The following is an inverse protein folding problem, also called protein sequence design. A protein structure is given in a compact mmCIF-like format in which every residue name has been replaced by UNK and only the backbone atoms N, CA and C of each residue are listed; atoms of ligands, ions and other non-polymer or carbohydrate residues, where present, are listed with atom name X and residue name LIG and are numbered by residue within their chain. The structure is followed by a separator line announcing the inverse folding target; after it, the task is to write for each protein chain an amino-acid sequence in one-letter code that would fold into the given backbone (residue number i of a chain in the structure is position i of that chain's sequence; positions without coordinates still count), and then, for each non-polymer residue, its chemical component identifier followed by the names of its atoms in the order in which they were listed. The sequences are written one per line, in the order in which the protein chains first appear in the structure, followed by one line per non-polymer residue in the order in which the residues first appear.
data_IF_901847985681
#
_entry.id   IF_901847985681
#
_cell.length_a   1.000
_cell.length_b   1.000
_cell.length_c   1.000
_cell.angle_alpha   90.00
_cell.angle_beta   90.00
_cell.angle_gamma   90.00
#
_symmetry.space_group_name_H-M   'P 1'
#
loop_
_entity.id
_entity.type
_entity.pdbx_description
1 polymer ?
#
# COMPACT_ATOMS: atom_id res chain seq x y z
N UNK A 1 7.05 25.44 18.05
CA UNK A 1 6.28 25.06 16.98
C UNK A 1 6.81 24.88 16.07
N UNK A 2 7.53 24.10 15.38
CA UNK A 2 8.12 23.92 13.84
C UNK A 2 7.27 23.66 12.92
N UNK A 3 7.37 24.08 11.97
CA UNK A 3 5.99 24.17 10.38
C UNK A 3 7.24 23.59 9.49
N UNK A 4 6.34 22.21 8.71
CA UNK A 4 7.17 22.12 7.47
C UNK A 4 6.26 21.90 6.00
N UNK A 5 6.80 22.25 5.14
CA UNK A 5 6.05 21.86 3.91
C UNK A 5 6.40 20.64 3.07
N UNK A 6 5.90 19.37 3.51
CA UNK A 6 5.81 18.05 2.31
C UNK A 6 4.92 18.25 0.86
N UNK A 7 6.17 18.08 0.18
CA UNK A 7 5.41 17.67 -0.97
C UNK A 7 5.45 16.02 -1.53
N UNK A 8 4.35 15.85 -2.55
CA UNK A 8 4.16 14.38 -2.84
C UNK A 8 3.56 14.32 -4.26
N UNK A 9 3.80 13.16 -4.91
CA UNK A 9 3.26 12.83 -6.12
C UNK A 9 1.90 12.46 -5.97
N UNK A 10 0.64 12.93 -6.85
CA UNK A 10 -0.84 12.19 -6.71
C UNK A 10 -0.31 11.37 -7.77
N UNK A 11 -0.55 10.08 -7.75
CA UNK A 11 -0.25 9.22 -8.88
C UNK A 11 -1.98 9.46 -9.34
N UNK A 12 -1.55 9.44 -10.90
CA UNK A 12 -2.25 9.04 -11.88
C UNK A 12 -3.14 7.78 -12.33
N UNK A 13 -4.13 7.68 -13.16
CA UNK A 13 -4.36 5.91 -13.08
C UNK A 13 -3.80 5.40 -13.86
N UNK A 14 -3.06 6.23 -15.34
CA UNK A 14 -2.90 5.45 -16.54
C UNK A 14 -0.98 5.76 -16.53
N UNK A 15 -0.96 4.94 -17.12
CA UNK A 15 0.53 4.80 -17.23
C UNK A 15 1.59 5.72 -18.27
N UNK A 16 2.56 6.59 -17.88
CA UNK A 16 3.08 7.05 -18.43
C UNK A 16 2.79 9.08 -18.35
N UNK A 17 1.38 8.96 -17.27
CA UNK A 17 1.05 10.22 -16.90
C UNK A 17 1.93 10.94 -15.75
N UNK A 18 2.45 11.97 -15.81
CA UNK A 18 2.96 12.76 -15.22
C UNK A 18 2.25 12.92 -13.64
N UNK A 19 2.13 12.69 -12.95
CA UNK A 19 1.44 12.91 -11.43
C UNK A 19 1.29 14.69 -11.39
N UNK A 20 -0.14 14.98 -10.60
CA UNK A 20 0.12 16.40 -9.90
C UNK A 20 0.83 16.45 -8.75
N UNK A 21 1.07 17.24 -7.96
CA UNK A 21 2.14 17.52 -6.82
C UNK A 21 1.49 18.43 -6.40
N UNK A 22 1.20 17.35 -5.39
CA UNK A 22 0.37 17.85 -4.14
C UNK A 22 1.33 18.89 -3.15
N UNK A 23 0.87 19.43 -2.17
CA UNK A 23 1.31 19.74 -0.84
C UNK A 23 0.90 20.25 0.27
N UNK A 24 1.51 20.00 1.60
CA UNK A 24 0.74 19.45 2.71
C UNK A 24 1.84 20.28 4.01
N UNK A 25 0.79 21.07 4.51
CA UNK A 25 1.66 21.71 5.70
C UNK A 25 1.95 21.30 6.77
N UNK A 26 2.44 20.66 7.68
CA UNK A 26 2.13 19.58 9.25
C UNK A 26 3.36 20.74 10.25
N UNK A 27 2.67 21.30 11.02
CA UNK A 27 3.18 22.10 12.31
C UNK A 27 2.71 21.24 13.46
N UNK A 28 4.50 21.20 13.94
CA UNK A 28 4.50 20.17 15.51
C UNK A 28 5.55 20.70 16.55
N UNK A 29 5.26 20.10 17.61
CA UNK A 29 6.32 20.37 18.72
C UNK A 29 7.65 19.54 18.64
N UNK A 30 8.91 19.80 18.08
CA UNK A 30 9.64 18.69 17.68
C UNK A 30 9.99 17.77 19.35
N UNK A 31 9.66 18.71 20.48
CA UNK A 31 10.24 17.39 21.65
C UNK A 31 9.33 16.65 22.36
N UNK A 32 7.89 16.52 21.47
CA UNK A 32 6.88 15.84 21.61
C UNK A 32 6.83 14.80 20.46
N UNK A 33 6.94 14.29 19.40
CA UNK A 33 7.20 13.92 18.25
C UNK A 33 7.42 12.25 18.86
N UNK A 34 8.34 12.33 19.23
CA UNK A 34 8.64 10.62 19.50
C UNK A 34 8.85 10.92 21.11
N UNK A 35 7.82 10.43 22.09
CA UNK A 35 7.78 10.85 23.02
C UNK A 35 7.46 9.14 23.72
N UNK A 36 6.10 8.48 23.54
CA UNK A 36 5.52 7.83 23.68
C UNK A 36 5.11 6.90 22.85
N UNK A 37 5.82 5.74 21.76
CA UNK A 37 5.09 5.08 20.96
C UNK A 37 3.96 4.73 20.92
N UNK A 38 3.32 4.34 22.08
CA UNK A 38 1.98 3.73 22.27
C UNK A 38 0.60 4.72 22.74
N UNK A 39 1.20 5.78 22.61
CA UNK A 39 0.23 6.80 22.27
C UNK A 39 0.37 7.33 21.19
N UNK A 40 -1.11 7.71 20.18
CA UNK A 40 -1.39 8.26 19.00
C UNK A 40 -0.69 9.50 19.66
N UNK A 41 0.24 9.93 18.46
CA UNK A 41 0.44 11.45 18.08
C UNK A 41 0.40 12.15 16.54
N UNK A 42 -0.89 12.71 16.86
CA UNK A 42 -1.44 13.28 15.16
C UNK A 42 -0.28 14.18 14.80
N UNK A 43 0.44 14.88 14.96
CA UNK A 43 1.48 15.34 14.23
C UNK A 43 2.20 14.76 13.44
N UNK A 44 2.64 13.25 14.09
CA UNK A 44 3.45 11.94 13.71
C UNK A 44 2.87 11.74 12.59
N UNK A 45 1.80 11.33 12.86
CA UNK A 45 0.58 10.83 12.14
C UNK A 45 0.83 11.17 10.78
N UNK A 46 0.42 12.98 10.83
CA UNK A 46 0.19 13.83 9.51
C UNK A 46 1.80 13.56 8.85
N UNK A 47 3.11 13.72 9.30
CA UNK A 47 4.65 13.73 9.15
C UNK A 47 4.37 12.31 8.21
N UNK A 48 4.10 10.95 8.86
CA UNK A 48 3.75 9.51 8.44
C UNK A 48 3.13 9.56 7.46
N UNK A 49 2.20 10.10 6.91
CA UNK A 49 1.27 9.86 6.24
C UNK A 49 1.52 10.96 4.87
N UNK A 50 2.74 12.28 4.65
CA UNK A 50 3.12 12.77 3.76
C UNK A 50 4.09 12.16 3.86
N UNK A 51 5.15 11.76 4.41
CA UNK A 51 6.22 10.72 4.00
C UNK A 51 6.06 9.76 3.17
N UNK A 52 5.14 9.04 3.63
CA UNK A 52 4.32 7.73 2.12
C UNK A 52 3.85 7.98 1.34
N UNK A 53 3.17 8.99 1.19
CA UNK A 53 2.26 9.57 -0.32
C UNK A 53 3.96 10.36 -0.78
N UNK A 54 4.87 10.60 -0.07
CA UNK A 54 6.57 11.05 -1.28
C UNK A 54 7.24 10.28 -1.72
N UNK A 55 6.61 8.67 -1.22
CA UNK A 55 7.69 7.74 -1.56
C UNK A 55 6.96 7.48 -3.47
N UNK A 56 5.85 7.52 -3.68
CA UNK A 56 5.53 7.94 -4.91
C UNK A 56 6.59 8.10 -6.25
N UNK A 57 6.55 7.75 -6.91
CA UNK A 57 7.00 8.55 -8.26
C UNK A 57 6.29 9.54 -8.88
N UNK A 58 6.70 10.57 -8.89
CA UNK A 58 6.55 11.82 -9.91
C UNK A 58 5.73 11.35 -11.51
N UNK A 59 6.43 10.21 -12.13
CA UNK A 59 5.90 9.60 -13.43
C UNK A 59 5.24 8.77 -13.11
N UNK A 60 4.07 8.04 -13.34
CA UNK A 60 3.58 6.60 -13.15
C UNK A 60 4.57 5.45 -13.96
N UNK A 61 4.97 4.42 -13.36
CA UNK A 61 5.58 3.18 -13.74
C UNK A 61 6.89 3.58 -14.18
N UNK A 62 7.59 4.73 -13.49
CA UNK A 62 9.03 5.55 -13.64
C UNK A 62 9.94 4.94 -12.72
N UNK A 63 11.30 4.94 -12.95
CA UNK A 63 12.28 4.71 -12.25
C UNK A 63 12.31 6.22 -11.42
N UNK A 64 11.50 7.36 -11.63
CA UNK A 64 11.17 8.49 -11.23
C UNK A 64 11.52 8.92 -9.70
N UNK A 65 12.26 9.30 -8.87
CA UNK A 65 12.07 9.31 -7.44
C UNK A 65 11.09 9.85 -7.22
N UNK A 66 10.53 9.76 -5.90
CA UNK A 66 8.97 10.75 -5.44
C UNK A 66 10.03 11.73 -4.60
N UNK A 67 9.43 12.28 -3.78
CA UNK A 67 10.02 13.42 -2.46
C UNK A 67 10.10 13.20 -1.29
N UNK A 68 10.21 11.98 -1.17
CA UNK A 68 10.27 11.17 -0.12
C UNK A 68 11.94 11.87 0.54
N UNK A 69 13.10 11.55 -0.36
CA UNK A 69 14.29 12.30 0.20
C UNK A 69 14.11 13.86 0.61
N UNK A 70 13.51 14.26 -0.65
CA UNK A 70 13.43 15.57 -0.48
C UNK A 70 13.07 16.29 1.29
N UNK A 71 11.80 15.60 1.36
CA UNK A 71 10.80 15.85 2.66
C UNK A 71 11.90 15.03 3.27
N UNK A 72 12.45 14.65 3.96
CA UNK A 72 13.53 13.83 4.63
C UNK A 72 14.71 14.85 4.82
N UNK A 73 15.06 15.31 3.75
CA UNK A 73 16.50 16.71 4.28
C UNK A 73 15.84 17.32 4.68
N UNK A 74 14.10 18.22 4.84
CA UNK A 74 13.45 19.16 5.34
C UNK A 74 13.17 19.04 6.30
N UNK A 75 13.01 17.62 6.92
CA UNK A 75 13.04 17.65 8.34
C UNK A 75 14.08 17.58 8.89
N UNK A 76 15.65 17.88 8.51
CA UNK A 76 16.71 17.43 8.99
C UNK A 76 17.59 16.63 8.57
N UNK A 77 16.86 14.94 8.29
CA UNK A 77 17.56 13.91 7.74
C UNK A 77 18.47 14.22 6.85
N UNK A 78 19.69 13.19 7.21
CA UNK A 78 21.04 13.42 7.06
C UNK A 78 21.27 11.55 6.70
N UNK A 79 22.62 11.44 5.68
CA UNK A 79 22.84 10.02 5.33
C UNK A 79 22.14 9.47 4.85
N UNK A 80 20.92 9.93 3.82
CA UNK A 80 19.64 9.39 3.27
C UNK A 80 20.02 7.92 2.40
N UNK A 81 19.79 6.85 2.29
CA UNK A 81 19.83 6.03 1.25
C UNK A 81 17.92 5.21 0.76
N UNK A 82 18.12 6.02 -0.70
CA UNK A 82 17.08 5.43 -1.64
C UNK A 82 17.09 4.38 -2.30
N UNK A 83 16.25 3.06 -1.75
CA UNK A 83 16.00 1.60 -2.17
C UNK A 83 14.87 1.53 -3.61
N UNK A 84 15.44 1.99 -4.62
CA UNK A 84 14.39 1.96 -5.81
C UNK A 84 14.78 0.59 -6.57
N UNK A 85 13.41 0.13 -6.39
CA UNK A 85 13.57 -1.62 -7.44
C UNK A 85 12.81 -0.82 -9.21
N UNK A 86 13.71 -1.09 -9.42
CA UNK A 86 13.46 -0.79 -10.99
C UNK A 86 12.64 -1.63 -11.64
N UNK A 87 11.40 -1.57 -12.12
CA UNK A 87 10.64 -1.56 -13.40
C UNK A 87 11.68 -1.63 -14.28
N UNK A 88 12.40 -2.41 -14.57
CA UNK A 88 13.55 -2.27 -15.54
C UNK A 88 12.51 -2.46 -16.84
N UNK A 89 12.78 -1.36 -17.95
CA UNK A 89 12.25 -0.90 -19.12
C UNK A 89 12.42 -2.40 -20.55
N UNK A 90 11.38 -2.68 -20.78
CA UNK A 90 10.93 -3.81 -21.85
C UNK A 90 12.21 -3.92 -22.55
N UNK A 91 12.92 -4.63 -22.73
CA UNK A 91 14.09 -5.41 -23.07
C UNK A 91 13.30 -5.49 -24.58
N UNK A 92 12.98 -5.41 -25.63
CA UNK A 92 12.27 -4.89 -26.99
C UNK A 92 13.52 -6.02 -27.72
N UNK A 93 14.62 -6.06 -27.44
CA UNK A 93 15.39 -7.10 -27.91
C UNK A 93 15.40 -8.71 -27.79
N UNK A 94 15.15 -8.96 -26.52
CA UNK A 94 15.03 -10.16 -25.76
C UNK A 94 13.20 -10.84 -26.02
N UNK A 95 12.40 -9.63 -25.80
CA UNK A 95 10.76 -9.87 -25.25
C UNK A 95 10.39 -10.04 -24.28
N UNK A 96 11.40 -9.46 -23.04
CA UNK A 96 11.91 -9.96 -22.06
C UNK A 96 11.50 -8.65 -21.40
N UNK A 97 11.20 -8.73 -19.67
CA UNK A 97 11.61 -7.86 -18.94
C UNK A 97 13.46 -8.08 -18.52
N UNK A 98 14.32 -7.15 -18.21
CA UNK A 98 15.56 -7.59 -17.85
C UNK A 98 15.46 -8.15 -15.91
N UNK A 99 15.59 -9.84 -16.16
CA UNK A 99 15.09 -10.71 -15.19
C UNK A 99 16.91 -10.41 -14.41
N UNK A 100 16.34 -9.66 -12.95
CA UNK A 100 17.31 -9.54 -11.55
C UNK A 100 17.05 -9.93 -10.67
N UNK A 101 15.57 -9.66 -10.21
CA UNK A 101 14.81 -10.00 -9.23
C UNK A 101 13.53 -10.57 -8.95
N UNK A 102 12.82 -10.83 -8.32
CA UNK A 102 11.41 -11.45 -7.88
C UNK A 102 10.64 -10.24 -7.86
N UNK A 103 10.73 -9.13 -8.92
CA UNK A 103 10.22 -7.71 -8.44
C UNK A 103 9.21 -7.82 -7.92
N UNK A 104 8.03 -8.62 -8.14
CA UNK A 104 6.98 -8.42 -7.67
C UNK A 104 6.59 -8.79 -5.86
N UNK A 105 7.72 -9.47 -5.49
CA UNK A 105 8.03 -9.60 -4.17
C UNK A 105 9.11 -8.95 -3.15
N UNK A 106 9.35 -7.50 -4.23
CA UNK A 106 10.17 -6.16 -3.79
C UNK A 106 9.34 -5.24 -2.77
N UNK A 107 9.81 -4.25 -2.43
CA UNK A 107 9.32 -3.03 -2.01
C UNK A 107 9.84 -1.72 -1.89
N UNK A 108 9.95 -0.47 -2.77
CA UNK A 108 10.72 0.72 -2.71
C UNK A 108 10.64 1.28 -1.21
N UNK A 109 11.73 1.84 -0.74
CA UNK A 109 12.04 2.93 0.37
C UNK A 109 12.99 3.59 0.57
N UNK A 110 12.83 4.75 1.29
CA UNK A 110 13.97 5.27 1.59
C UNK A 110 13.83 5.11 3.48
N UNK A 111 15.59 5.13 3.69
CA UNK A 111 15.97 5.53 4.96
C UNK A 111 16.35 7.05 5.29
N UNK A 112 16.33 7.18 6.64
CA UNK A 112 17.38 8.62 6.56
C UNK A 112 17.85 8.86 8.34
N UNK A 113 18.69 9.02 8.35
CA UNK A 113 18.87 9.67 9.93
C UNK A 113 19.04 10.82 10.30
N UNK A 114 17.98 11.12 11.48
CA UNK A 114 17.47 12.49 12.00
C UNK A 114 18.74 12.44 13.48
N UNK A 115 19.70 13.36 13.36
CA UNK A 115 20.78 13.20 14.65
C UNK A 115 20.31 14.03 16.21
N UNK A 116 19.26 15.30 15.99
CA UNK A 116 18.69 15.56 16.92
C UNK A 116 17.27 14.86 17.74
N UNK A 117 16.61 14.14 16.60
CA UNK A 117 15.90 13.39 17.32
C UNK A 117 16.37 12.14 17.42
N UNK A 118 17.86 11.52 17.25
CA UNK A 118 17.90 10.13 17.29
C UNK A 118 16.96 9.27 16.59
N UNK A 119 16.65 9.41 15.43
CA UNK A 119 15.85 8.35 14.78
C UNK A 119 16.23 7.97 13.46
N UNK A 120 16.09 6.62 12.73
CA UNK A 120 16.18 6.63 11.53
C UNK A 120 14.47 6.02 11.30
N UNK A 121 14.32 6.90 9.98
CA UNK A 121 13.26 6.63 9.18
C UNK A 121 13.37 5.80 8.48
N UNK A 122 12.24 4.97 8.41
CA UNK A 122 11.80 3.81 7.16
C UNK A 122 10.47 4.34 6.33
N UNK A 123 10.86 4.65 5.50
CA UNK A 123 9.99 5.00 4.83
C UNK A 123 9.42 4.11 3.54
N UNK A 124 8.23 3.76 3.44
CA UNK A 124 7.70 2.70 2.59
C UNK A 124 7.10 2.95 1.31
N UNK A 125 7.46 2.47 0.36
CA UNK A 125 6.73 2.85 -1.11
C UNK A 125 5.62 1.81 -1.10
N UNK A 126 4.09 2.61 -1.46
CA UNK A 126 3.20 1.41 -1.77
C UNK A 126 2.86 1.04 -3.35
N UNK A 127 2.60 0.85 -4.12
CA UNK A 127 2.39 0.42 -5.58
C UNK A 127 2.59 1.75 -6.36
N UNK A 128 3.47 1.13 -7.35
CA UNK A 128 3.32 2.37 -8.25
C UNK A 128 2.99 2.23 -9.28
N UNK A 129 2.14 1.09 -9.41
CA UNK A 129 1.16 0.88 -10.43
C UNK A 129 2.31 -0.37 -11.87
N UNK A 130 2.35 -1.44 -12.00
CA UNK A 130 3.33 -2.24 -12.00
C UNK A 130 3.18 -3.71 -11.67
N UNK A 131 4.62 -4.66 -12.15
CA UNK A 131 5.27 -5.91 -11.63
C UNK A 131 4.42 -5.96 -9.77
N UNK A 132 5.11 -5.24 -9.07
CA UNK A 132 4.87 -4.89 -7.84
C UNK A 132 3.35 -5.17 -7.77
N UNK A 133 2.16 -4.79 -7.95
CA UNK A 133 0.41 -4.93 -7.76
C UNK A 133 0.46 -6.45 -8.07
N UNK A 134 1.10 -7.36 -8.94
CA UNK A 134 0.58 -9.13 -9.02
C UNK A 134 1.24 -9.36 -7.14
N UNK A 135 2.02 -8.96 -6.66
CA UNK A 135 2.66 -9.03 -5.40
C UNK A 135 1.55 -8.97 -4.41
N UNK A 136 0.51 -7.91 -4.39
CA UNK A 136 -0.73 -7.93 -3.82
C UNK A 136 -1.60 -8.96 -3.36
N UNK A 137 -1.63 -9.63 -4.21
CA UNK A 137 -2.62 -11.09 -4.79
C UNK A 137 -1.95 -12.23 -4.35
N UNK A 138 -0.46 -12.37 -4.07
CA UNK A 138 0.22 -13.00 -3.67
C UNK A 138 0.14 -13.39 -1.66
N UNK A 139 -0.75 -14.15 -1.28
CA UNK A 139 -1.12 -14.17 0.16
C UNK A 139 -0.61 -15.12 0.59
N UNK A 140 -0.76 -16.53 0.00
CA UNK A 140 0.48 -17.29 0.06
C UNK A 140 2.15 -17.13 0.12
N UNK A 141 2.55 -18.59 0.81
CA UNK A 141 4.35 -18.23 0.20
C UNK A 141 4.63 -18.27 -1.34
N UNK A 142 6.09 -18.00 -1.12
CA UNK A 142 6.85 -18.12 -3.02
C UNK A 142 6.16 -19.24 -3.75
N UNK A 143 6.17 -20.41 -2.63
CA UNK A 143 5.37 -21.84 -3.33
C UNK A 143 3.83 -21.55 -3.49
N UNK A 144 3.00 -21.09 -2.76
CA UNK A 144 2.16 -21.12 -2.90
C UNK A 144 1.57 -21.39 -1.15
N UNK A 145 2.44 -21.64 -0.48
CA UNK A 145 2.23 -22.27 1.01
C UNK A 145 0.99 -21.28 1.67
N UNK A 146 -0.28 -22.13 1.85
CA UNK A 146 -1.36 -21.40 2.55
C UNK A 146 -1.50 -22.12 4.58
N UNK A 147 -0.39 -21.83 5.12
CA UNK A 147 -0.32 -22.07 6.46
C UNK A 147 0.52 -21.15 7.17
N UNK A 148 1.12 -19.92 6.18
CA UNK A 148 1.66 -18.68 6.71
C UNK A 148 0.74 -17.75 7.60
N UNK A 149 1.96 -17.15 8.87
CA UNK A 149 0.65 -16.25 9.97
C UNK A 149 0.64 -15.01 9.22
N UNK A 150 1.03 -14.74 8.22
CA UNK A 150 1.21 -13.37 7.41
C UNK A 150 0.77 -13.08 5.77
N UNK A 151 0.72 -12.32 5.16
CA UNK A 151 0.70 -12.20 4.32
C UNK A 151 1.55 -12.24 3.18
N UNK A 152 1.99 -13.36 2.45
CA UNK A 152 3.39 -14.03 1.96
C UNK A 152 4.28 -13.03 1.66
N UNK A 153 3.54 -12.42 -0.08
CA UNK A 153 4.35 -11.14 -0.34
C UNK A 153 4.60 -9.97 0.42
N UNK A 154 4.29 -9.60 1.63
CA UNK A 154 4.30 -8.42 2.42
C UNK A 154 5.48 -8.65 3.09
N UNK A 155 5.46 -10.10 4.15
CA UNK A 155 6.93 -10.83 4.67
C UNK A 155 7.86 -10.60 4.08
N UNK A 156 8.13 -11.27 2.55
CA UNK A 156 9.13 -11.42 1.60
C UNK A 156 9.41 -10.14 1.55
N UNK A 157 8.89 -9.00 1.03
CA UNK A 157 9.27 -7.48 0.79
C UNK A 157 10.02 -7.06 2.16
N UNK A 158 9.32 -6.96 3.12
CA UNK A 158 9.78 -6.68 4.13
C UNK A 158 10.90 -7.15 5.05
N UNK A 159 11.19 -8.63 4.69
CA UNK A 159 12.43 -8.91 5.19
C UNK A 159 13.73 -9.00 4.07
N UNK A 160 13.36 -8.42 2.61
CA UNK A 160 14.59 -7.42 2.05
C UNK A 160 14.82 -6.27 2.72
N UNK A 161 14.16 -5.74 3.10
CA UNK A 161 14.48 -4.08 3.38
C UNK A 161 15.06 -4.47 4.93
N UNK A 162 14.54 -5.30 5.55
CA UNK A 162 14.80 -5.31 7.28
C UNK A 162 16.60 -5.98 7.21
N UNK A 163 17.05 -6.51 5.82
CA UNK A 163 18.39 -6.94 5.63
C UNK A 163 18.92 -5.60 5.41
N UNK A 164 18.79 -4.45 4.69
CA UNK A 164 19.19 -3.52 4.44
C UNK A 164 19.44 -2.48 5.33
N UNK A 165 18.07 -2.56 5.73
CA UNK A 165 17.98 -1.68 7.53
C UNK A 165 19.25 -1.96 8.33
N UNK A 166 19.29 -3.65 8.38
CA UNK A 166 20.47 -4.02 9.54
C UNK A 166 22.37 -3.63 9.05
N UNK A 167 22.12 -3.18 8.09
CA UNK A 167 23.33 -2.90 7.53
C UNK A 167 23.55 -0.99 7.74
N UNK A 168 22.08 -0.65 7.33
CA UNK A 168 22.62 0.78 7.57
C UNK A 168 22.76 1.57 9.24
N UNK A 169 21.59 0.56 9.85
CA UNK A 169 22.28 0.38 11.68
C UNK A 169 23.43 0.38 11.86
N UNK A 170 24.31 -0.31 11.13
CA UNK A 170 26.00 -0.24 12.01
C UNK A 170 26.46 0.81 11.48
N UNK A 171 25.99 1.58 10.92
CA UNK A 171 26.17 3.08 11.06
C UNK A 171 25.43 3.72 11.63
N UNK A 172 24.49 4.01 11.68
CA UNK A 172 23.51 4.70 13.07
C UNK A 172 22.55 3.86 13.98
N UNK A 173 23.41 3.57 14.84
CA UNK A 173 23.29 2.76 16.01
C UNK A 173 22.35 4.01 17.06
N UNK A 174 21.02 3.65 16.33
CA UNK A 174 20.01 4.42 17.03
C UNK A 174 18.88 3.60 18.12
N UNK A 175 17.96 4.58 18.99
CA UNK A 175 17.61 3.73 19.97
C UNK A 175 16.02 3.92 19.71
N UNK A 176 15.64 4.89 18.95
CA UNK A 176 14.56 5.30 17.51
C UNK A 176 14.23 4.85 16.27
N UNK A 177 13.21 3.74 15.94
CA UNK A 177 12.88 3.57 14.69
C UNK A 177 11.64 4.31 14.36
N UNK A 178 11.39 5.15 13.23
CA UNK A 178 10.16 5.21 12.42
C UNK A 178 10.02 4.63 11.41
N UNK A 179 8.49 4.20 11.46
CA UNK A 179 8.49 3.23 10.34
C UNK A 179 6.93 3.45 9.52
N UNK A 180 7.01 4.04 8.30
CA UNK A 180 5.85 4.51 7.76
C UNK A 180 5.17 4.29 6.40
N UNK A 181 4.43 3.76 5.92
CA UNK A 181 4.04 3.46 3.94
C UNK A 181 2.50 3.54 4.24
N UNK A 182 2.42 3.82 3.07
CA UNK A 182 0.62 3.70 1.91
C UNK A 182 0.51 2.23 1.47
N UNK A 183 -0.93 1.73 1.75
CA UNK A 183 -1.38 0.78 1.13
C UNK A 183 -0.36 -0.50 1.13
N UNK A 184 0.45 -1.05 0.07
CA UNK A 184 1.22 -2.01 0.02
C UNK A 184 1.88 -1.92 1.12
N UNK A 185 2.66 -0.74 0.79
CA UNK A 185 3.56 -0.21 1.63
C UNK A 185 3.50 0.01 3.08
N UNK A 186 1.74 0.41 3.47
CA UNK A 186 1.39 0.58 4.74
C UNK A 186 1.20 -1.27 5.27
N UNK A 187 1.08 -2.04 4.74
CA UNK A 187 0.67 -3.22 4.89
C UNK A 187 2.32 -3.81 5.37
N UNK A 188 3.40 -3.77 4.41
CA UNK A 188 5.26 -3.85 4.81
C UNK A 188 5.30 -3.43 6.06
N UNK A 189 4.73 -1.67 6.45
CA UNK A 189 5.43 -0.86 7.74
C UNK A 189 4.84 -1.63 8.46
N UNK A 190 3.66 -1.96 8.68
CA UNK A 190 3.00 -3.02 9.85
C UNK A 190 3.80 -4.30 9.98
N UNK A 191 4.11 -5.47 9.14
CA UNK A 191 5.44 -6.40 9.17
C UNK A 191 6.48 -6.06 9.73
N UNK A 192 6.99 -4.92 9.24
CA UNK A 192 8.55 -4.28 9.96
C UNK A 192 8.29 -4.08 10.86
N UNK A 193 7.46 -3.14 11.61
CA UNK A 193 7.25 -2.98 12.78
C UNK A 193 6.99 -3.62 13.67
N UNK A 194 6.41 -4.93 13.95
CA UNK A 194 5.70 -6.17 14.19
C UNK A 194 7.17 -6.77 14.36
N UNK A 195 8.21 -7.20 13.42
CA UNK A 195 9.62 -7.30 13.55
C UNK A 195 10.66 -6.60 14.11
N UNK A 196 10.61 -5.39 14.17
CA UNK A 196 11.45 -4.69 15.06
C UNK A 196 10.85 -4.19 16.27
N UNK A 197 9.61 -4.88 16.55
CA UNK A 197 9.27 -4.83 17.75
C UNK A 197 9.12 -5.84 18.96
N UNK A 198 9.65 -6.94 18.30
CA UNK A 198 9.90 -8.35 18.85
C UNK A 198 11.47 -8.47 18.70
N UNK A 199 12.25 -7.76 18.36
CA UNK A 199 13.55 -7.77 18.70
C UNK A 199 14.58 -6.70 19.88
N UNK A 200 13.61 -6.15 20.65
CA UNK A 200 13.43 -5.40 21.36
C UNK A 200 14.65 -4.04 21.73
N UNK A 201 15.40 -4.19 20.52
CA UNK A 201 16.45 -3.25 20.16
C UNK A 201 16.02 -1.70 20.18
N UNK A 202 14.71 -1.57 19.80
CA UNK A 202 14.78 -0.09 19.64
C UNK A 202 13.43 0.49 19.96
N UNK A 203 13.11 1.32 20.39
CA UNK A 203 12.05 2.15 20.18
C UNK A 203 10.66 2.04 19.08
N UNK A 204 9.76 1.46 18.05
CA UNK A 204 9.40 1.76 16.85
C UNK A 204 8.00 2.54 17.07
N UNK A 205 8.20 3.31 16.36
CA UNK A 205 7.29 4.54 16.44
C UNK A 205 6.39 4.01 14.92
N UNK A 206 5.22 3.12 14.71
CA UNK A 206 4.62 2.93 13.64
C UNK A 206 3.19 3.60 13.22
N UNK A 207 3.27 4.23 12.01
CA UNK A 207 1.88 4.91 11.31
C UNK A 207 2.01 4.30 10.02
N UNK A 208 1.16 2.93 9.65
CA UNK A 208 0.72 2.90 8.12
C UNK A 208 -0.71 3.17 7.99
N UNK A 209 -0.99 3.91 6.96
CA UNK A 209 -1.54 4.68 6.18
C UNK A 209 -2.25 3.54 5.47
N UNK A 210 -3.45 3.48 5.42
CA UNK A 210 -4.14 2.63 4.34
C UNK A 210 -3.37 0.94 4.26
N UNK A 211 -3.20 0.32 5.03
CA UNK A 211 -2.94 -0.82 4.90
C UNK A 211 -3.29 -1.83 4.38
N UNK A 212 -2.95 -2.37 3.33
CA UNK A 212 -4.00 -3.86 3.29
C UNK A 212 -3.87 -5.33 4.45
N UNK A 213 -4.74 -5.73 5.03
CA UNK A 213 -4.60 -6.86 5.81
C UNK A 213 -3.52 -7.56 6.12
N UNK A 214 -2.24 -7.60 6.77
CA UNK A 214 -1.20 -8.12 6.39
C UNK A 214 -0.68 -9.43 7.56
N UNK A 215 -1.99 -9.70 8.34
CA UNK A 215 -1.45 -10.99 9.64
C UNK A 215 -3.03 -12.03 9.29
N UNK A 216 -2.45 -13.17 10.03
CA UNK A 216 -3.12 -14.30 9.51
C UNK A 216 -3.47 -15.25 10.94
N UNK A 217 -4.67 -15.62 11.04
CA UNK A 217 -4.98 -16.52 12.43
C UNK A 217 -5.60 -16.02 13.37
N UNK A 218 -5.00 -15.97 14.74
CA UNK A 218 -5.02 -15.42 15.74
C UNK A 218 -4.75 -13.84 15.66
N UNK A 219 -5.60 -13.35 16.36
CA UNK A 219 -5.17 -11.75 16.42
C UNK A 219 -3.91 -11.94 17.68
N UNK A 220 -2.87 -11.40 17.16
CA UNK A 220 -2.26 -10.68 17.82
C UNK A 220 -2.17 -9.71 18.87
N UNK A 221 -1.77 -9.47 20.16
CA UNK A 221 -1.62 -8.70 20.87
C UNK A 221 -0.12 -8.19 21.12
N UNK A 222 0.16 -6.71 21.87
CA UNK A 222 1.06 -6.39 22.24
C UNK A 222 1.89 -5.66 21.19
N UNK A 223 1.27 -4.82 20.44
CA UNK A 223 1.91 -4.22 19.37
C UNK A 223 1.07 -2.80 19.62
N UNK A 224 1.08 -2.60 20.42
CA UNK A 224 0.21 -1.00 20.99
C UNK A 224 0.88 -0.03 20.14
N UNK A 225 2.22 -0.29 20.07
CA UNK A 225 3.28 0.90 18.97
C UNK A 225 2.92 1.47 17.68
N UNK A 226 1.91 0.30 16.89
CA UNK A 226 1.68 -0.03 15.70
C UNK A 226 0.10 0.63 15.68
N UNK A 227 0.19 2.17 14.89
CA UNK A 227 -0.90 2.79 14.50
C UNK A 227 -1.29 2.48 13.53
N UNK A 228 -2.47 1.70 12.88
CA UNK A 228 -3.17 1.62 11.60
C UNK A 228 -4.22 2.97 11.34
N UNK A 229 -3.92 3.31 10.32
CA UNK A 229 -4.78 4.89 9.49
C UNK A 229 -5.53 4.54 8.70
N UNK A 230 -6.95 4.32 9.07
CA UNK A 230 -7.78 3.46 8.35
C UNK A 230 -9.01 4.53 8.09
N UNK A 231 -9.56 4.76 6.54
CA UNK A 231 -10.63 4.92 6.52
C UNK A 231 -11.86 3.75 6.39
N UNK A 232 -12.69 3.25 7.01
CA UNK A 232 -13.48 2.56 6.93
C UNK A 232 -14.07 2.73 5.77
N UNK A 233 -14.36 3.84 4.23
CA UNK A 233 -14.59 3.02 3.29
C UNK A 233 -13.68 3.17 2.21
N UNK A 234 -11.95 3.14 2.50
CA UNK A 234 -11.65 2.69 1.68
C UNK A 234 -11.41 0.77 1.31
N UNK A 235 -11.42 0.97 0.23
CA UNK A 235 -11.40 -0.52 0.06
C UNK A 235 -10.83 -1.46 0.17
N UNK A 236 -8.94 -1.26 0.09
CA UNK A 236 -7.81 -2.03 0.18
C UNK A 236 -7.64 -2.39 1.69
N UNK A 237 -7.38 -1.43 2.87
CA UNK A 237 -7.94 -1.73 4.10
C UNK A 237 -8.71 -2.46 4.83
N UNK A 238 -10.54 -2.14 4.06
CA UNK A 238 -11.47 -3.01 4.72
C UNK A 238 -11.42 -4.42 4.04
N UNK A 239 -10.70 -4.70 2.78
CA UNK A 239 -10.93 -5.79 1.97
C UNK A 239 -10.88 -7.33 3.00
N UNK A 240 -11.57 -7.98 3.27
CA UNK A 240 -11.08 -9.45 4.10
C UNK A 240 -11.86 -10.47 3.82
N UNK A 241 -11.89 -11.39 2.74
CA UNK A 241 -12.84 -12.50 2.99
C UNK A 241 -12.60 -13.50 4.09
N UNK A 242 -13.44 -13.72 4.97
CA UNK A 242 -14.03 -14.36 6.37
C UNK A 242 -12.83 -15.57 6.23
N UNK A 243 -12.88 -16.39 5.28
CA UNK A 243 -12.31 -17.67 5.45
C UNK A 243 -11.08 -17.48 5.01
N UNK A 244 -10.27 -16.58 4.85
CA UNK A 244 -8.69 -16.13 4.99
C UNK A 244 -8.05 -15.71 6.18
N UNK A 245 -8.97 -15.34 6.86
CA UNK A 245 -8.54 -14.76 8.16
C UNK A 245 -7.10 -13.97 8.55
N UNK A 246 -7.04 -13.10 6.95
CA UNK A 246 -6.24 -11.75 7.44
C UNK A 246 -6.80 -10.89 8.11
N UNK A 247 -5.96 -9.87 8.73
CA UNK A 247 -6.44 -8.59 9.70
C UNK A 247 -5.42 -7.90 9.80
N UNK A 248 -5.45 -6.37 10.57
CA UNK A 248 -4.30 -5.51 11.20
C UNK A 248 -4.08 -5.82 13.14
N UNK A 249 -2.81 -5.75 13.05
CA UNK A 249 -2.09 -5.99 14.48
C UNK A 249 -2.27 -4.48 15.03
N UNK A 250 -2.01 -3.87 16.29
CA UNK A 250 -1.99 -2.68 16.81
C UNK A 250 -3.11 -2.12 17.18
N UNK A 251 -3.06 -0.71 17.07
CA UNK A 251 -4.18 0.16 16.94
C UNK A 251 -4.72 0.70 15.68
N UNK A 252 -5.96 0.47 15.72
CA UNK A 252 -6.89 0.80 14.04
C UNK A 252 -7.63 2.38 14.78
N UNK A 253 -6.73 3.21 13.82
CA UNK A 253 -7.32 4.81 13.71
C UNK A 253 -8.27 4.77 12.40
N UNK A 254 -9.71 4.93 13.21
CA UNK A 254 -10.40 5.11 11.94
C UNK A 254 -10.21 6.77 11.70
N UNK A 255 -10.53 7.21 10.19
CA UNK A 255 -10.25 8.88 9.66
C UNK A 255 -11.20 9.12 8.98
N UNK A 256 -12.55 9.76 9.18
CA UNK A 256 -13.58 9.58 8.58
C UNK A 256 -13.61 10.71 7.29
N UNK A 257 -13.99 10.76 6.08
CA UNK A 257 -13.94 11.58 4.47
C UNK A 257 -14.99 12.11 4.50
N UNK A 258 -16.52 12.35 5.06
CA UNK A 258 -17.33 12.71 4.83
C UNK A 258 -17.67 14.08 5.21
N UNK A 259 -16.52 14.76 5.90
CA UNK A 259 -16.37 16.55 6.39
C UNK A 259 -17.23 16.92 5.40
N UNK A 260 -18.17 17.70 5.30
CA UNK A 260 -18.59 18.42 4.04
C UNK A 260 -17.53 19.93 3.48
N UNK A 261 -16.83 20.42 4.47
CA UNK A 261 -15.48 21.25 4.20
C UNK A 261 -14.57 20.50 3.83
N UNK A 262 -14.02 18.83 4.02
CA UNK A 262 -13.22 18.72 3.17
C UNK A 262 -13.47 18.38 2.08
N UNK A 263 -14.77 17.86 1.46
CA UNK A 263 -15.02 17.71 0.05
C UNK A 263 -14.83 18.62 -0.49
N UNK A 264 -15.38 19.77 -0.23
CA UNK A 264 -15.03 21.12 -0.93
C UNK A 264 -13.86 21.25 -1.05
N UNK A 265 -12.79 21.67 -0.16
CA UNK A 265 -11.61 21.33 -0.63
C UNK A 265 -10.74 20.52 -1.53
N UNK A 266 -10.93 18.82 -1.54
CA UNK A 266 -10.69 18.28 -2.35
C UNK A 266 -11.37 18.35 -3.84
N UNK A 267 -12.64 18.29 -4.04
CA UNK A 267 -12.72 18.98 -5.24
C UNK A 267 -12.42 20.38 -5.49
N UNK A 268 -11.46 20.99 -5.22
CA UNK A 268 -10.86 21.88 -5.39
C UNK A 268 -9.25 21.76 -5.90
N UNK A 269 -9.26 20.65 -5.59
CA UNK A 269 -7.28 20.40 -5.20
C UNK A 269 -7.36 19.16 -6.22
N UNK A 270 -8.68 18.27 -6.27
CA UNK A 270 -8.51 17.26 -7.79
C UNK A 270 -9.60 17.62 -8.76
N UNK A 271 -9.37 17.56 -9.62
CA UNK A 271 -10.43 18.30 -10.75
C UNK A 271 -11.78 17.02 -10.85
N UNK A 272 -12.72 17.31 -10.01
CA UNK A 272 -14.29 17.08 -9.99
C UNK A 272 -14.36 15.42 -9.84
N UNK A 273 -13.83 14.80 -10.49
CA UNK A 273 -14.66 13.50 -10.94
C UNK A 273 -14.15 12.38 -9.53
N UNK A 274 -13.62 12.62 -8.57
CA UNK A 274 -13.26 11.98 -7.31
C UNK A 274 -14.53 12.17 -6.27
N UNK A 275 -15.45 13.28 -6.69
CA UNK A 275 -16.40 13.40 -5.24
C UNK A 275 -17.74 13.16 -5.48
N UNK A 276 -17.79 11.89 -3.82
CA UNK A 276 -19.30 11.72 -3.61
C UNK A 276 -19.77 10.24 -4.44
N UNK A 277 -19.42 9.10 -3.84
CA UNK A 277 -19.94 8.05 -3.87
C UNK A 277 -20.39 7.49 -2.52
N UNK A 278 -21.75 7.65 -2.07
CA UNK A 278 -22.02 7.01 -0.53
C UNK A 278 -22.59 5.76 -0.94
N UNK A 279 -22.35 4.79 -1.42
CA UNK A 279 -22.69 3.52 -1.66
C UNK A 279 -21.11 2.36 -1.58
N UNK A 280 -20.11 3.29 -1.20
CA UNK A 280 -18.79 2.28 -0.66
C UNK A 280 -18.68 1.37 -0.07
N UNK A 281 -19.38 1.36 1.29
CA UNK A 281 -18.87 0.69 2.06
C UNK A 281 -20.13 -0.63 1.35
N UNK A 282 -20.86 -0.56 0.69
CA UNK A 282 -22.15 -1.80 0.27
C UNK A 282 -21.14 -2.59 -1.07
N UNK A 283 -20.17 -1.38 -2.00
CA UNK A 283 -19.38 -2.02 -2.92
C UNK A 283 -18.31 -3.08 -2.19
N UNK A 284 -17.76 -2.45 -0.91
CA UNK A 284 -16.71 -3.52 0.02
C UNK A 284 -17.91 -5.02 -0.10
N UNK A 285 -18.83 -4.49 0.68
CA UNK A 285 -19.54 -5.62 1.38
C UNK A 285 -19.73 -7.10 0.09
N UNK A 286 -19.96 -6.25 -1.35
CA UNK A 286 -20.42 -6.58 -2.52
C UNK A 286 -18.96 -7.93 -2.65
N UNK A 287 -18.01 -6.81 -2.96
CA UNK A 287 -16.46 -7.39 -3.27
C UNK A 287 -16.22 -8.60 -2.07
N UNK A 288 -16.21 -8.86 -0.99
CA UNK A 288 -16.05 -9.50 0.28
C UNK A 288 -17.31 -10.86 -0.33
N UNK A 289 -18.52 -10.46 -0.86
CA UNK A 289 -19.35 -11.41 -0.68
C UNK A 289 -19.12 -12.31 -2.33
N UNK A 290 -18.04 -11.41 -3.16
CA UNK A 290 -17.76 -12.09 -4.68
C UNK A 290 -16.35 -13.21 -4.36
N UNK A 291 -15.67 -12.75 -3.61
CA UNK A 291 -14.49 -13.50 -2.84
C UNK A 291 -14.97 -14.59 -2.24
N UNK A 292 -15.76 -14.38 -1.04
CA UNK A 292 -15.95 -15.45 -0.31
C UNK A 292 -16.98 -16.67 -1.21
N UNK A 293 -17.60 -16.32 -2.30
CA UNK A 293 -18.35 -17.27 -2.99
C UNK A 293 -17.77 -17.41 -3.92
N UNK A 294 -16.35 -17.50 -4.13
CA UNK A 294 -15.13 -17.95 -5.17
C UNK A 294 -13.94 -18.87 -5.00
N UNK A 295 -13.65 -18.09 -3.72
CA UNK A 295 -12.55 -18.75 -2.96
C UNK A 295 -12.79 -18.42 -1.60
N UNK A 296 -13.57 -19.44 -0.84
CA UNK A 296 -13.87 -19.23 0.78
C UNK A 296 -13.08 -19.26 1.44
N UNK A 297 -11.78 -20.09 1.09
CA UNK A 297 -10.78 -20.71 1.92
C UNK A 297 -9.63 -20.11 1.20
N UNK A 298 -8.60 -19.98 2.06
CA UNK A 298 -7.03 -19.53 1.22
C UNK A 298 -6.66 -20.45 0.10
N UNK A 299 -7.02 -21.60 0.86
CA UNK A 299 -6.33 -22.88 0.24
C UNK A 299 -7.28 -22.88 -1.07
N UNK A 300 -8.81 -22.86 -1.47
CA UNK A 300 -9.00 -22.16 -2.07
C UNK A 300 -8.93 -21.52 -4.02
N UNK A 301 -8.40 -20.14 -2.86
CA UNK A 301 -8.04 -19.44 -3.69
C UNK A 301 -6.49 -19.88 -4.63
N UNK A 302 -5.78 -20.75 -4.07
CA UNK A 302 -4.43 -21.65 -4.94
C UNK A 302 -4.80 -23.37 -5.51
N UNK A 303 -5.73 -23.61 -4.85
CA UNK A 303 -5.98 -24.72 -5.50
C UNK A 303 -6.99 -25.58 -5.96
N UNK A 304 -8.43 -24.79 -5.91
CA UNK A 304 -9.98 -24.83 -6.64
C UNK A 304 -9.55 -24.19 -8.48
N UNK A 305 -9.70 -25.17 -8.93
CA UNK A 305 -9.66 -25.74 -10.27
C UNK A 305 -11.11 -24.99 -10.91
N UNK A 306 -11.08 -23.51 -11.36
CA UNK A 306 -12.69 -23.24 -12.33
C UNK A 306 -11.91 -23.47 -14.05
N UNK A 307 -13.24 -24.34 -14.50
CA UNK A 307 -13.16 -24.37 -15.61
C UNK A 307 -13.57 -23.26 -16.44
N UNK A 308 -12.70 -22.47 -17.46
CA UNK A 308 -13.34 -20.67 -18.04
C UNK A 308 -13.90 -21.21 -19.50
N UNK A 309 -14.66 -20.13 -20.05
CA UNK A 309 -15.66 -20.36 -21.12
C UNK A 309 -14.17 -20.54 -22.02
N UNK A 310 -13.32 -20.93 -22.38
CA UNK A 310 -12.15 -21.32 -23.14
C UNK A 310 -11.86 -22.96 -22.94
N UNK A 311 -13.03 -23.51 -21.62
CA UNK A 311 -12.52 -25.05 -21.49
C UNK A 311 -11.56 -25.02 -20.92
N UNK A 312 -10.24 -24.40 -20.57
CA UNK A 312 -9.16 -24.87 -19.63
C UNK A 312 -9.73 -24.40 -18.41
N UNK A 313 -8.93 -25.54 -17.35
CA UNK A 313 -8.68 -25.13 -15.73
C UNK A 313 -7.88 -23.35 -15.61
N UNK A 314 -7.94 -23.29 -14.45
CA UNK A 314 -7.40 -21.99 -13.64
C UNK A 314 -8.21 -21.61 -12.71
N UNK A 315 -6.94 -21.71 -11.35
CA UNK A 315 -7.24 -21.17 -10.27
C UNK A 315 -7.66 -19.71 -10.34
N UNK A 316 -8.34 -19.38 -8.91
CA UNK A 316 -8.74 -17.42 -8.55
C UNK A 316 -7.01 -17.14 -8.60
N UNK A 317 -6.00 -17.69 -8.09
CA UNK A 317 -5.10 -17.36 -7.44
C UNK A 317 -4.12 -17.00 -9.20
N UNK A 318 -4.23 -18.00 -10.50
CA UNK A 318 -3.56 -17.99 -11.75
C UNK A 318 -4.47 -16.95 -12.46
N UNK A 319 -5.74 -16.54 -12.25
CA UNK A 319 -6.24 -15.62 -12.77
C UNK A 319 -5.99 -13.80 -12.52
N UNK A 320 -6.64 -13.77 -11.20
CA UNK A 320 -5.56 -12.61 -11.06
C UNK A 320 -4.29 -12.07 -11.37
N UNK A 321 -3.31 -13.28 -10.84
CA UNK A 321 -1.86 -13.14 -11.63
C UNK A 321 -1.89 -12.74 -13.22
N UNK A 322 -2.79 -13.57 -14.00
CA UNK A 322 -2.60 -13.04 -15.50
C UNK A 322 -3.18 -11.72 -15.74
N UNK A 323 -4.39 -11.30 -14.87
CA UNK A 323 -5.15 -9.98 -15.03
C UNK A 323 -4.25 -8.99 -14.67
N UNK A 324 -3.42 -9.65 -13.61
CA UNK A 324 -2.67 -7.98 -13.09
C UNK A 324 -1.59 -7.65 -13.71
N UNK A 325 -0.57 -8.50 -14.61
CA UNK A 325 0.11 -8.69 -15.54
C UNK A 325 -0.52 -8.00 -16.92
N UNK A 326 -1.94 -8.25 -16.59
CA UNK A 326 -2.23 -7.33 -17.82
C UNK A 326 -2.70 -6.04 -17.99
N UNK A 327 -2.17 -5.33 -16.44
CA UNK A 327 -2.14 -4.13 -16.60
C UNK A 327 -0.77 -3.17 -16.91
N UNK A 328 0.20 -4.34 -16.67
CA UNK A 328 1.85 -4.28 -17.43
C UNK A 328 1.86 -4.56 -18.37
N UNK A 329 1.48 -5.29 -19.04
CA UNK A 329 1.89 -6.09 -20.42
C UNK A 329 1.58 -5.55 -21.68
N UNK A 330 2.23 -5.02 -23.08
CA UNK A 330 1.37 -4.75 -24.02
C UNK A 330 0.17 -6.24 -24.88
N UNK A 331 -1.03 -5.93 -25.15
CA UNK A 331 -1.96 -6.18 -24.91
C UNK A 331 -1.73 -7.47 -26.16
N UNK A 332 -0.48 -7.67 -26.77
CA UNK A 332 -0.50 -8.90 -27.44
C UNK A 332 0.19 -10.29 -27.03
N UNK A 333 0.58 -9.55 -25.58
CA UNK A 333 1.33 -10.49 -25.50
C UNK A 333 0.35 -11.55 -24.19
N UNK A 334 -0.65 -10.99 -24.12
CA UNK A 334 -1.47 -11.15 -22.75
C UNK A 334 -2.53 -12.43 -23.57
N UNK A 335 -2.67 -13.22 -22.02
CA UNK A 335 -4.03 -14.19 -22.46
C UNK A 335 -5.23 -13.99 -23.13
N UNK A 336 -5.71 -14.35 -24.40
CA UNK A 336 -6.70 -14.37 -25.26
C UNK A 336 -7.86 -14.52 -24.20
N UNK A 337 -8.33 -15.24 -22.83
CA UNK A 337 -9.12 -15.58 -22.13
C UNK A 337 -8.91 -14.62 -20.94
N UNK A 338 -8.42 -13.58 -20.93
CA UNK A 338 -8.21 -12.44 -20.14
C UNK A 338 -9.26 -11.36 -20.93
N UNK A 339 -9.52 -11.04 -22.53
CA UNK A 339 -9.63 -9.76 -22.77
C UNK A 339 -11.59 -10.31 -23.72
N UNK A 340 -11.82 -11.60 -23.73
CA UNK A 340 -13.10 -12.12 -24.19
C UNK A 340 -14.13 -11.71 -23.07
N UNK A 341 -14.19 -10.61 -22.43
CA UNK A 341 -15.29 -10.44 -21.57
C UNK A 341 -16.78 -10.53 -22.18
N UNK A 342 -17.10 -11.00 -23.23
CA UNK A 342 -18.33 -10.74 -23.96
C UNK A 342 -18.31 -12.88 -23.73
N UNK A 343 -17.32 -13.48 -23.54
CA UNK A 343 -17.72 -14.89 -23.71
C UNK A 343 -17.75 -15.49 -22.06
N UNK A 344 -17.05 -14.39 -21.19
CA UNK A 344 -17.44 -14.94 -19.78
C UNK A 344 -18.95 -15.45 -19.92
N UNK A 345 -19.20 -16.75 -18.42
CA UNK A 345 -19.99 -16.84 -17.90
C UNK A 345 -20.84 -15.89 -16.61
N UNK A 346 -21.98 -16.47 -16.12
CA UNK A 346 -22.32 -15.25 -14.99
C UNK A 346 -20.87 -15.06 -13.93
N UNK A 347 -20.72 -16.36 -13.54
CA UNK A 347 -19.49 -16.24 -12.70
C UNK A 347 -18.13 -15.15 -12.62
N UNK A 348 -18.06 -15.87 -14.01
CA UNK A 348 -16.78 -15.31 -14.50
C UNK A 348 -17.29 -13.62 -14.88
N UNK A 349 -18.02 -13.22 -14.68
CA UNK A 349 -18.51 -11.70 -14.61
C UNK A 349 -18.41 -11.17 -13.83
N UNK A 350 -18.87 -11.83 -12.12
CA UNK A 350 -18.65 -11.93 -10.88
C UNK A 350 -16.97 -11.33 -10.61
N UNK A 351 -15.95 -12.28 -11.19
CA UNK A 351 -14.70 -12.15 -11.02
C UNK A 351 -14.11 -10.51 -11.59
N UNK A 352 -14.60 -10.42 -13.19
CA UNK A 352 -14.49 -8.79 -14.00
C UNK A 352 -14.95 -8.01 -13.02
N UNK A 353 -16.46 -8.24 -12.26
CA UNK A 353 -16.87 -7.01 -11.72
C UNK A 353 -15.55 -6.85 -10.15
N UNK A 354 -15.54 -7.88 -10.04
CA UNK A 354 -13.97 -7.52 -8.51
C UNK A 354 -12.47 -6.69 -9.28
N UNK A 355 -12.36 -7.53 -10.41
CA UNK A 355 -11.37 -6.75 -11.66
C UNK A 355 -11.57 -5.29 -11.46
N UNK A 356 -12.57 -5.13 -12.57
CA UNK A 356 -12.82 -3.71 -12.87
C UNK A 356 -13.07 -2.66 -11.69
N UNK A 357 -13.24 -2.96 -9.96
CA UNK A 357 -13.40 -2.51 -8.72
C UNK A 357 -11.46 -2.24 -8.05
N UNK A 358 -10.81 -3.85 -8.41
CA UNK A 358 -9.03 -3.54 -8.31
C UNK A 358 -8.87 -2.53 -9.27
N UNK A 359 -9.27 -1.84 -10.50
CA UNK A 359 -8.52 -1.33 -11.37
C UNK A 359 -9.44 0.11 -11.31
N UNK A 360 -10.28 0.46 -10.89
CA UNK A 360 -11.41 1.66 -10.57
C UNK A 360 -11.96 2.34 -12.22
N UNK A 361 -12.53 0.82 -12.94
CA UNK A 361 -12.91 1.19 -14.10
C UNK A 361 -14.46 0.67 -14.17
N UNK A 362 -15.31 0.06 -13.15
CA UNK A 362 -16.29 -0.49 -13.23
C UNK A 362 -17.29 0.66 -12.62
N UNK A 363 -17.73 1.03 -13.39
CA UNK A 363 -18.63 2.21 -12.93
C UNK A 363 -18.49 3.86 -12.40
N UNK A 364 -18.86 4.70 -12.64
CA UNK A 364 -18.59 5.96 -11.94
C UNK A 364 -18.50 5.63 -10.35
N UNK A 365 -17.34 6.37 -9.65
CA UNK A 365 -17.78 6.48 -8.45
C UNK A 365 -17.42 5.37 -7.10
N UNK A 366 -16.80 4.24 -7.40
CA UNK A 366 -16.07 3.55 -6.27
C UNK A 366 -14.39 3.46 -6.95
N UNK A 367 -13.88 4.22 -7.91
CA UNK A 367 -12.72 4.62 -7.81
C UNK A 367 -12.02 4.57 -6.90
N UNK A 368 -10.95 3.64 -6.60
CA UNK A 368 -9.85 4.03 -5.89
C UNK A 368 -9.55 5.00 -4.95
N UNK A 369 -9.95 5.33 -3.26
CA UNK A 369 -9.75 6.30 -3.18
C UNK A 369 -8.05 6.11 -2.28
N UNK A 370 -7.71 5.59 -2.74
CA UNK A 370 -5.80 5.21 -2.10
C UNK A 370 -4.76 6.53 -2.00
N UNK A 371 -5.18 6.70 -3.33
CA UNK A 371 -4.13 8.22 -3.83
C UNK A 371 -4.66 9.82 -2.72
N UNK A 372 -6.42 10.23 -3.32
CA UNK A 372 -7.34 10.76 -2.04
C UNK A 372 -6.82 10.44 -1.28
N UNK A 373 -6.87 9.63 -0.82
CA UNK A 373 -6.65 9.47 1.01
C UNK A 373 -5.76 9.66 1.31
N UNK A 374 -4.59 10.29 1.04
CA UNK A 374 -3.07 10.63 1.62
C UNK A 374 -3.80 12.09 1.82
N UNK A 375 -3.43 12.65 0.92
CA UNK A 375 -3.85 14.12 0.17
C UNK A 375 -5.08 14.40 1.48
N UNK A 376 -6.42 13.91 1.61
CA UNK A 376 -7.46 13.17 2.61
C UNK A 376 -6.85 13.25 4.16
N UNK A 377 -5.92 12.80 4.31
CA UNK A 377 -5.29 11.60 5.65
C UNK A 377 -4.68 13.22 6.56
N UNK A 378 -3.44 13.94 5.56
CA UNK A 378 -3.16 15.22 5.76
C UNK A 378 -4.23 16.18 6.75
N UNK A 379 -5.07 16.72 5.48
CA UNK A 379 -5.98 17.50 5.50
C UNK A 379 -6.90 17.58 6.67
N UNK A 380 -7.36 15.81 6.98
CA UNK A 380 -8.44 15.58 7.94
C UNK A 380 -7.99 15.75 9.27
N UNK A 381 -6.83 14.66 9.22
CA UNK A 381 -5.76 14.51 10.72
C UNK A 381 -5.63 16.03 11.67
N UNK A 382 -5.80 17.10 10.42
CA UNK A 382 -5.30 18.27 10.66
C UNK A 382 -6.86 19.11 11.27
N UNK A 383 -7.82 18.54 11.74
CA UNK A 383 -9.68 18.48 11.58
C UNK A 383 -10.21 17.46 12.54
N UNK A 384 -9.83 16.70 12.83
CA UNK A 384 -10.21 15.51 13.76
C UNK A 384 -9.79 14.61 14.87
N UNK A 385 -8.97 14.92 15.39
CA UNK A 385 -8.57 14.34 16.49
C UNK A 385 -8.86 15.17 17.77
N UNK A 386 -9.39 15.30 18.14
CA UNK A 386 -9.81 15.99 19.91
C UNK A 386 -10.92 14.95 20.21
#
# INVERSE_FOLDING_TARGET
MAKIKLKYAIPGYLSGQTAQIGQSTVTFDETTLFTDATVFNQPLAQLSAGLAASAYPVVQNSMAHGFACENLRALGFEDIEDFNYSDTAWNATLQTYPTGHDEKNQVAYTLGYQPVWDVVAIVIRGTPQGIEWVGDFQYGGDDGATNLPYHGNYALAGEALLTNLQVYRETHQTSRLWVTGQSRGGAVAEYVAKVLTDEHSATVYSYAVAPAPAFRGEPLTGYANIHNLINPRDFVPNFNVPGWQFYHIGQVHAVHTDQPAFLEKFAEEVDNAFVTNPTAEAAIASMVAIGSGIAPTLVDYYQKQITWHDGAPMTPYEFYFEIAQAFYMDAKDLSPRVFDFAAYTPAEKDWQTLLLYFIGQGEPAVAFNEHASVTYFIATLAQTVA
#
